data_IF_066113726627
#
_entry.id   IF_066113726627
#
_cell.length_a   1.000
_cell.length_b   1.000
_cell.length_c   1.000
_cell.angle_alpha   90.00
_cell.angle_beta   90.00
_cell.angle_gamma   90.00
#
_symmetry.space_group_name_H-M   'P 1'
#
loop_
_entity.id
_entity.type
_entity.pdbx_description
1 polymer ?
#
# COMPACT_ATOMS: atom_id res chain seq x y z
N UNK A 1 -38.82 -84.49 36.21
CA UNK A 1 -39.23 -83.24 37.27
C UNK A 1 -38.02 -82.99 38.07
N UNK A 2 -37.53 -81.50 37.46
CA UNK A 2 -36.71 -80.44 38.15
C UNK A 2 -36.94 -79.28 37.57
N UNK A 3 -37.41 -78.29 37.54
CA UNK A 3 -37.64 -76.55 37.11
C UNK A 3 -36.70 -76.36 37.88
N UNK A 4 -35.26 -75.89 36.98
CA UNK A 4 -34.23 -74.66 37.87
C UNK A 4 -34.53 -73.35 36.75
N UNK A 5 -34.83 -72.54 37.29
CA UNK A 5 -34.93 -70.56 37.05
C UNK A 5 -33.47 -70.16 36.84
N UNK A 6 -33.57 -69.77 35.39
CA UNK A 6 -32.09 -69.17 35.36
C UNK A 6 -32.11 -67.66 35.82
N UNK A 7 -31.01 -67.77 36.93
CA UNK A 7 -30.85 -66.54 37.62
C UNK A 7 -30.43 -65.10 36.70
N UNK A 8 -31.33 -64.11 36.43
CA UNK A 8 -31.03 -63.03 35.84
C UNK A 8 -30.05 -62.23 37.32
N UNK A 9 -28.75 -62.32 36.51
CA UNK A 9 -27.49 -61.34 37.01
C UNK A 9 -27.86 -60.23 36.66
N UNK A 10 -28.34 -59.03 37.24
CA UNK A 10 -28.57 -57.25 37.19
C UNK A 10 -26.66 -57.06 36.55
N UNK A 11 -26.87 -56.51 34.72
CA UNK A 11 -26.03 -56.23 34.15
C UNK A 11 -24.99 -54.79 35.45
N UNK A 12 -23.68 -55.26 35.80
CA UNK A 12 -22.68 -53.98 35.92
C UNK A 12 -22.73 -52.63 35.13
N UNK A 13 -23.29 -51.99 35.42
CA UNK A 13 -23.08 -50.43 34.78
C UNK A 13 -21.40 -50.40 34.62
N UNK A 14 -21.76 -49.73 33.44
CA UNK A 14 -20.50 -49.52 32.38
C UNK A 14 -19.76 -48.44 33.25
N UNK A 15 -18.81 -48.40 33.14
CA UNK A 15 -17.59 -47.08 34.25
C UNK A 15 -18.21 -45.84 33.27
N UNK A 16 -19.15 -45.23 33.75
CA UNK A 16 -19.10 -43.25 33.13
C UNK A 16 -17.61 -42.91 32.81
N UNK A 17 -17.68 -42.84 31.46
CA UNK A 17 -17.02 -42.05 30.70
C UNK A 17 -16.70 -40.73 30.81
N UNK A 18 -16.14 -40.49 31.96
CA UNK A 18 -15.44 -39.14 32.41
C UNK A 18 -15.16 -38.05 31.43
N UNK A 19 -15.88 -37.63 30.77
CA UNK A 19 -16.04 -36.30 29.81
C UNK A 19 -15.94 -35.39 30.86
N UNK A 20 -14.40 -35.17 31.00
CA UNK A 20 -14.10 -34.44 31.83
C UNK A 20 -13.56 -33.39 30.44
N UNK A 21 -14.06 -32.23 30.26
CA UNK A 21 -13.62 -30.95 29.63
C UNK A 21 -12.74 -30.43 30.05
N UNK A 22 -11.41 -30.53 30.14
CA UNK A 22 -10.22 -29.79 30.69
C UNK A 22 -10.03 -28.89 29.58
N UNK A 23 -10.91 -27.87 29.19
CA UNK A 23 -10.28 -26.76 28.56
C UNK A 23 -9.10 -25.78 28.62
N UNK A 24 -10.45 -25.55 29.82
CA UNK A 24 -9.77 -24.28 30.72
C UNK A 24 -7.93 -23.99 30.89
N UNK A 25 -7.60 -25.21 31.03
CA UNK A 25 -6.10 -25.31 31.94
C UNK A 25 -5.14 -25.93 30.76
N UNK A 26 -6.07 -26.36 29.29
CA UNK A 26 -4.99 -26.50 28.48
C UNK A 26 -4.56 -25.26 27.97
N UNK A 27 -5.20 -24.39 27.57
CA UNK A 27 -5.50 -23.47 26.84
C UNK A 27 -4.43 -22.70 27.78
N UNK A 28 -4.29 -22.39 28.47
CA UNK A 28 -3.28 -21.47 29.33
C UNK A 28 -1.74 -21.79 29.39
N UNK A 29 -1.78 -22.94 29.40
CA UNK A 29 -0.56 -23.84 29.21
C UNK A 29 -0.08 -23.81 28.12
N UNK A 30 -0.70 -23.58 26.94
CA UNK A 30 -0.36 -23.65 25.28
C UNK A 30 0.33 -22.15 25.27
N UNK A 31 -0.52 -21.29 26.17
CA UNK A 31 0.28 -19.25 26.04
C UNK A 31 1.41 -19.58 26.56
N UNK A 32 1.79 -20.81 27.67
CA UNK A 32 2.78 -20.80 28.40
C UNK A 32 4.21 -20.67 27.80
N UNK A 33 3.75 -21.84 27.11
CA UNK A 33 4.64 -22.85 25.84
C UNK A 33 5.09 -21.71 24.86
N UNK A 34 4.05 -21.40 24.28
CA UNK A 34 4.03 -20.66 22.87
C UNK A 34 4.17 -19.03 23.31
N UNK A 35 3.99 -18.47 24.45
CA UNK A 35 4.47 -17.08 24.90
C UNK A 35 5.85 -16.77 24.59
N UNK A 36 6.98 -17.42 24.70
CA UNK A 36 8.38 -16.96 24.42
C UNK A 36 8.52 -16.33 22.82
N UNK A 37 8.01 -17.12 21.63
CA UNK A 37 7.60 -17.10 20.44
C UNK A 37 7.25 -15.70 20.39
N UNK A 38 5.93 -15.34 20.81
CA UNK A 38 5.41 -14.46 20.24
C UNK A 38 5.80 -13.26 20.67
N UNK A 39 6.53 -13.31 22.06
CA UNK A 39 7.48 -12.31 22.14
C UNK A 39 8.59 -11.83 21.07
N UNK A 40 9.02 -12.90 21.11
CA UNK A 40 10.48 -12.99 20.10
C UNK A 40 10.31 -12.26 18.71
N UNK A 41 8.47 -12.81 18.15
CA UNK A 41 8.11 -12.12 16.94
C UNK A 41 7.42 -10.75 16.95
N UNK A 42 7.36 -10.38 17.92
CA UNK A 42 6.76 -9.10 18.55
C UNK A 42 7.78 -8.23 18.85
N UNK A 43 8.97 -8.26 19.02
CA UNK A 43 10.42 -8.26 19.44
C UNK A 43 10.99 -7.64 17.94
N UNK A 44 11.00 -8.73 17.25
CA UNK A 44 11.87 -8.71 16.10
C UNK A 44 11.32 -8.11 14.92
N UNK A 45 10.27 -8.42 14.55
CA UNK A 45 9.30 -8.49 13.67
C UNK A 45 8.36 -7.30 13.34
N UNK A 46 7.21 -7.88 14.36
CA UNK A 46 6.54 -7.07 14.39
C UNK A 46 7.17 -5.32 15.03
N UNK A 47 7.52 -5.08 15.87
CA UNK A 47 7.80 -3.55 16.30
C UNK A 47 8.85 -3.19 15.38
N UNK A 48 9.67 -3.44 14.85
CA UNK A 48 10.60 -2.89 13.91
C UNK A 48 10.09 -2.97 12.29
N UNK A 49 8.80 -3.50 12.09
CA UNK A 49 7.87 -3.31 10.66
C UNK A 49 6.94 -1.67 11.00
N UNK A 50 6.68 -1.64 12.18
CA UNK A 50 5.59 -0.69 12.68
C UNK A 50 6.41 0.64 12.85
N UNK A 51 7.99 0.56 13.29
CA UNK A 51 9.11 1.78 13.72
C UNK A 51 9.83 1.87 11.74
N UNK A 52 9.24 0.92 11.51
CA UNK A 52 9.94 1.79 10.27
C UNK A 52 8.76 2.36 9.14
N UNK A 53 7.47 2.31 9.85
CA UNK A 53 6.19 3.14 9.50
C UNK A 53 6.11 3.83 9.59
N UNK A 54 6.50 4.01 11.20
CA UNK A 54 6.70 5.62 12.05
C UNK A 54 7.88 6.45 11.15
N UNK A 55 8.89 6.04 11.33
CA UNK A 55 10.19 6.67 10.56
C UNK A 55 10.04 7.45 9.29
N UNK A 56 8.92 6.21 8.36
CA UNK A 56 9.13 7.01 6.74
C UNK A 56 8.36 8.58 6.90
N UNK A 57 7.29 8.46 8.10
CA UNK A 57 6.78 10.11 8.31
C UNK A 57 8.14 11.04 8.72
N UNK A 58 8.82 10.97 8.83
CA UNK A 58 10.58 11.97 9.33
C UNK A 58 11.46 11.59 8.01
N UNK A 59 12.23 12.74 8.53
CA UNK A 59 13.19 12.79 7.02
C UNK A 59 14.68 11.99 7.94
N UNK A 60 14.57 11.30 8.43
CA UNK A 60 15.82 10.78 9.25
C UNK A 60 16.83 9.64 8.56
N UNK A 61 18.26 10.81 8.15
CA UNK A 61 19.14 10.71 7.49
C UNK A 61 20.35 9.61 8.23
N UNK A 62 21.12 8.61 7.31
CA UNK A 62 21.95 8.08 7.93
C UNK A 62 23.36 8.66 8.55
N UNK A 63 23.80 9.74 7.65
CA UNK A 63 24.83 10.54 7.97
C UNK A 63 24.68 11.89 7.85
N UNK A 64 23.68 12.18 8.76
CA UNK A 64 23.41 13.90 8.68
C UNK A 64 23.68 14.84 10.50
N UNK A 65 24.39 16.34 10.01
CA UNK A 65 24.33 17.17 11.11
C UNK A 65 23.00 17.19 11.55
N UNK A 66 21.85 17.90 10.51
CA UNK A 66 20.48 17.57 10.83
C UNK A 66 19.87 17.06 11.99
N UNK A 67 19.20 17.55 13.08
CA UNK A 67 18.61 16.52 13.77
C UNK A 67 17.14 15.94 12.91
N UNK A 68 16.99 14.62 13.26
CA UNK A 68 15.45 13.85 12.55
C UNK A 68 14.34 14.78 13.20
N UNK A 69 13.30 15.15 11.67
CA UNK A 69 12.35 16.59 11.86
C UNK A 69 10.78 15.38 11.72
N UNK A 70 9.98 15.57 12.10
CA UNK A 70 8.60 15.12 11.87
C UNK A 70 8.35 15.82 10.29
N UNK A 71 8.15 15.45 9.22
CA UNK A 71 7.32 15.80 7.46
C UNK A 71 5.93 15.35 7.33
N UNK A 72 5.82 14.22 8.24
CA UNK A 72 4.26 14.00 7.91
C UNK A 72 4.55 13.45 6.61
N UNK A 73 3.32 13.37 5.76
CA UNK A 73 2.93 13.07 4.33
C UNK A 73 4.01 13.11 3.38
N UNK A 74 5.14 14.15 3.51
CA UNK A 74 5.94 14.63 2.59
C UNK A 74 6.96 13.99 1.49
N UNK A 75 7.30 12.76 2.29
CA UNK A 75 8.21 11.43 1.89
C UNK A 75 6.93 11.29 0.63
N UNK A 76 5.97 10.53 0.79
CA UNK A 76 4.46 10.06 -0.02
C UNK A 76 4.32 10.47 -1.09
N UNK A 77 4.21 12.01 -0.62
CA UNK A 77 3.77 13.54 -1.92
C UNK A 77 4.87 13.24 -2.69
N UNK A 78 6.22 13.14 -2.25
CA UNK A 78 7.39 12.82 -3.80
C UNK A 78 7.18 11.68 -4.47
N UNK A 79 6.98 10.69 -3.59
CA UNK A 79 7.02 9.13 -4.73
C UNK A 79 5.74 9.42 -5.33
N UNK A 80 4.42 9.52 -4.97
CA UNK A 80 3.12 9.39 -5.12
C UNK A 80 2.52 10.69 -5.95
N UNK A 81 2.74 11.77 -6.00
CA UNK A 81 2.30 13.05 -6.51
C UNK A 81 1.80 13.16 -7.93
N UNK A 82 0.47 12.85 -8.00
CA UNK A 82 0.06 12.84 -9.75
C UNK A 82 -0.38 14.14 -9.94
N UNK A 83 -0.27 14.38 -10.69
CA UNK A 83 -1.62 15.61 -11.49
C UNK A 83 -1.64 15.41 -13.07
N UNK A 84 -3.05 15.50 -14.03
CA UNK A 84 -3.12 15.90 -14.65
C UNK A 84 -3.00 17.53 -15.43
N UNK A 85 -2.64 17.54 -16.71
CA UNK A 85 -2.79 18.51 -17.67
C UNK A 85 -3.27 18.31 -19.02
N UNK A 86 -4.27 19.15 -19.27
CA UNK A 86 -4.95 19.00 -20.61
C UNK A 86 -4.17 20.60 -21.27
N UNK A 87 -3.59 20.03 -21.82
CA UNK A 87 -3.73 21.21 -23.11
C UNK A 87 -4.10 21.43 -24.33
N UNK A 88 -4.15 22.67 -25.01
CA UNK A 88 -5.08 22.39 -26.21
C UNK A 88 -4.11 22.98 -27.29
N UNK A 89 -3.76 22.48 -28.08
CA UNK A 89 -3.18 23.05 -29.37
C UNK A 89 -3.08 24.31 -29.75
N UNK A 90 -2.19 24.88 -30.40
CA UNK A 90 -1.99 25.98 -30.45
C UNK A 90 -3.00 26.45 -31.46
N UNK A 91 -3.59 27.90 -31.54
CA UNK A 91 -4.40 27.95 -32.75
C UNK A 91 -3.95 29.16 -33.28
N UNK A 92 -3.95 29.40 -34.80
CA UNK A 92 -3.29 30.53 -35.37
C UNK A 92 -3.91 31.36 -35.62
N UNK A 93 -3.73 32.99 -35.82
CA UNK A 93 -4.71 34.04 -35.87
C UNK A 93 -6.22 34.07 -36.81
N UNK A 94 -6.39 32.83 -37.56
CA UNK A 94 -7.33 32.60 -37.98
C UNK A 94 -8.27 31.26 -37.32
N UNK A 95 -7.92 31.19 -36.47
CA UNK A 95 -8.70 30.15 -35.27
C UNK A 95 -8.37 28.97 -35.80
N UNK A 96 -7.13 28.09 -36.57
CA UNK A 96 -6.93 26.79 -37.36
C UNK A 96 -6.23 26.62 -36.36
N UNK A 97 -5.67 25.44 -35.91
CA UNK A 97 -4.91 24.39 -35.33
C UNK A 97 -3.88 24.90 -35.82
N UNK A 98 -2.63 24.78 -35.62
CA UNK A 98 -1.15 25.47 -35.67
C UNK A 98 -0.50 23.89 -35.90
N UNK A 99 -0.29 23.83 -36.63
CA UNK A 99 0.34 22.30 -37.69
C UNK A 99 1.81 22.53 -37.95
N UNK A 100 2.55 21.94 -37.29
CA UNK A 100 4.03 21.57 -38.12
C UNK A 100 4.34 20.21 -38.80
N UNK A 101 4.66 19.92 -39.75
CA UNK A 101 5.27 18.70 -40.56
C UNK A 101 3.41 18.06 -40.39
N UNK A 102 2.81 18.40 -40.24
CA UNK A 102 1.23 17.58 -40.70
C UNK A 102 0.64 17.31 -38.95
N UNK A 103 1.81 17.59 -37.91
CA UNK A 103 1.31 17.22 -36.62
C UNK A 103 0.89 19.06 -35.71
N UNK A 104 -0.09 18.29 -34.78
CA UNK A 104 0.01 19.86 -34.25
C UNK A 104 0.36 20.29 -32.84
N UNK A 105 0.74 21.56 -33.01
CA UNK A 105 1.81 21.56 -32.33
C UNK A 105 0.77 22.25 -31.08
N UNK A 106 1.51 21.51 -29.97
CA UNK A 106 1.03 21.62 -28.39
C UNK A 106 2.00 23.06 -27.69
N UNK A 107 1.83 23.80 -26.97
CA UNK A 107 2.37 24.94 -25.58
C UNK A 107 3.60 23.84 -25.18
N UNK A 108 4.55 23.97 -24.56
CA UNK A 108 5.93 23.35 -24.39
C UNK A 108 4.93 22.78 -22.41
N UNK A 109 4.70 21.97 -22.23
CA UNK A 109 5.01 21.01 -21.16
C UNK A 109 5.75 21.48 -19.64
N UNK A 110 6.98 21.99 -20.16
CA UNK A 110 8.62 22.53 -19.32
C UNK A 110 7.96 24.08 -18.79
N UNK A 111 6.96 24.83 -19.37
CA UNK A 111 6.52 26.18 -18.94
C UNK A 111 5.44 25.83 -17.77
N UNK A 112 4.15 24.98 -17.72
CA UNK A 112 3.48 24.66 -16.53
C UNK A 112 4.91 24.05 -15.49
N UNK A 113 5.55 23.15 -15.36
CA UNK A 113 6.35 22.41 -14.94
C UNK A 113 7.40 22.79 -14.25
N UNK A 114 7.87 23.99 -14.24
CA UNK A 114 8.89 24.70 -14.08
C UNK A 114 8.62 26.10 -12.80
N UNK A 115 7.80 26.46 -13.64
CA UNK A 115 6.93 27.64 -12.75
C UNK A 115 6.19 27.17 -11.45
N UNK A 116 6.93 27.65 -10.22
CA UNK A 116 6.34 27.49 -9.12
C UNK A 116 4.86 28.43 -8.60
N UNK A 117 5.56 29.44 -9.11
CA UNK A 117 3.86 30.42 -8.92
C UNK A 117 3.10 30.99 -9.27
N UNK A 118 3.05 30.07 -10.94
CA UNK A 118 1.84 29.86 -11.41
C UNK A 118 1.36 28.66 -11.44
N UNK A 119 2.00 28.21 -11.34
CA UNK A 119 1.82 26.22 -11.51
C UNK A 119 2.10 25.49 -10.36
N UNK A 120 2.00 25.76 -8.94
CA UNK A 120 2.10 25.09 -7.81
C UNK A 120 1.87 23.42 -8.10
N UNK A 121 0.80 23.27 -8.79
CA UNK A 121 0.23 21.80 -8.73
C UNK A 121 0.93 20.91 -9.67
N UNK A 122 1.64 21.80 -10.60
CA UNK A 122 2.49 21.08 -11.74
C UNK A 122 4.13 21.02 -11.28
N UNK A 123 4.42 21.99 -10.37
CA UNK A 123 6.05 22.33 -10.24
C UNK A 123 6.79 20.88 -10.27
N UNK A 124 7.70 20.56 -10.36
CA UNK A 124 8.55 19.46 -10.68
C UNK A 124 7.73 18.08 -10.77
N UNK A 125 6.92 18.17 -11.27
CA UNK A 125 5.85 16.71 -12.27
C UNK A 125 6.87 16.51 -13.38
N UNK A 126 6.74 15.37 -13.72
CA UNK A 126 7.45 14.92 -15.45
C UNK A 126 6.11 14.53 -16.10
N UNK A 127 6.21 13.99 -16.47
CA UNK A 127 5.48 13.30 -17.80
C UNK A 127 5.34 11.66 -17.69
N UNK A 128 4.90 10.98 -16.95
CA UNK A 128 4.41 10.15 -16.89
C UNK A 128 3.94 8.71 -18.48
N UNK A 129 2.34 9.38 -18.90
CA UNK A 129 2.28 9.10 -20.42
C UNK A 129 1.40 9.95 -20.46
N UNK A 130 0.81 10.65 -22.03
CA UNK A 130 -0.11 11.37 -22.95
C UNK A 130 -1.05 10.59 -23.24
N UNK A 131 -2.53 10.90 -23.50
CA UNK A 131 -3.19 10.21 -24.07
C UNK A 131 -3.93 11.67 -24.69
N UNK A 132 -4.21 11.38 -25.99
CA UNK A 132 -5.31 12.78 -26.79
C UNK A 132 -6.17 12.09 -27.93
N UNK A 133 -7.25 12.56 -27.66
CA UNK A 133 -8.63 12.29 -28.31
C UNK A 133 -8.96 13.71 -29.65
N UNK A 134 -8.38 13.24 -30.42
CA UNK A 134 -8.27 14.08 -31.53
C UNK A 134 -6.36 15.00 -31.62
N UNK A 135 -7.17 16.07 -32.73
CA UNK A 135 -5.92 17.16 -33.05
C UNK A 135 -5.60 17.84 -32.06
N UNK A 136 -6.97 18.95 -31.12
CA UNK A 136 -7.10 19.62 -30.74
C UNK A 136 -6.77 19.64 -29.34
N UNK A 137 -6.81 18.68 -28.67
CA UNK A 137 -6.66 18.44 -27.06
C UNK A 137 -5.29 17.21 -26.83
N UNK A 138 -4.49 17.31 -26.21
CA UNK A 138 -3.71 16.23 -25.49
C UNK A 138 -3.67 16.32 -23.84
N UNK A 139 -3.97 14.98 -23.44
CA UNK A 139 -3.77 15.31 -21.69
C UNK A 139 -2.72 14.40 -21.31
N UNK A 140 -1.91 15.10 -20.22
CA UNK A 140 -0.82 14.42 -19.61
C UNK A 140 -0.85 14.15 -18.43
N UNK A 141 -0.32 13.12 -18.35
CA UNK A 141 -0.04 12.37 -16.57
C UNK A 141 1.15 12.79 -16.19
N UNK A 142 1.21 13.74 -15.20
CA UNK A 142 2.31 14.05 -14.52
C UNK A 142 2.39 13.27 -13.18
N UNK A 143 3.79 13.15 -12.80
CA UNK A 143 3.98 12.48 -11.48
C UNK A 143 5.66 13.53 -10.99
N UNK A 144 5.68 13.26 -9.62
CA UNK A 144 6.68 13.47 -8.90
C UNK A 144 8.02 12.74 -9.44
N UNK A 145 7.70 11.78 -9.14
CA UNK A 145 8.83 10.16 -9.45
C UNK A 145 7.92 9.62 -10.44
N UNK A 146 8.42 9.54 -11.75
CA UNK A 146 8.55 9.18 -12.77
C UNK A 146 8.93 7.25 -12.72
N UNK A 147 10.06 7.31 -12.19
CA UNK A 147 10.86 5.86 -12.47
C UNK A 147 10.43 4.74 -11.17
N UNK A 148 9.66 5.60 -10.05
CA UNK A 148 9.10 4.90 -8.96
C UNK A 148 7.81 4.46 -9.24
N UNK A 149 6.71 4.89 -9.96
CA UNK A 149 5.16 4.88 -10.29
C UNK A 149 5.51 3.64 -11.36
N UNK A 150 6.86 3.77 -12.16
CA UNK A 150 7.03 2.62 -13.05
C UNK A 150 7.24 1.09 -12.56
N UNK A 151 8.05 1.07 -11.69
CA UNK A 151 8.91 0.51 -10.91
C UNK A 151 7.04 -0.33 -9.81
N UNK A 152 6.94 0.42 -9.75
CA UNK A 152 5.15 0.27 -8.63
C UNK A 152 4.21 -0.49 -9.66
N UNK A 153 4.18 0.14 -10.87
CA UNK A 153 3.39 -0.76 -11.81
C UNK A 153 3.98 -1.83 -12.05
N UNK A 154 5.43 -2.34 -12.66
CA UNK A 154 5.89 -3.36 -12.76
C UNK A 154 5.73 -3.98 -11.86
N UNK A 155 5.63 -4.04 -10.75
CA UNK A 155 5.94 -5.11 -9.91
C UNK A 155 4.76 -5.57 -9.15
N UNK A 156 3.52 -4.74 -9.31
CA UNK A 156 2.15 -5.22 -9.43
C UNK A 156 0.83 -5.95 -10.35
N UNK A 157 2.05 -5.51 -11.18
CA UNK A 157 1.17 -6.10 -13.00
C UNK A 157 2.36 -6.05 -13.58
#
# INVERSE_FOLDING_TARGET
MSSGRAGFRPARPLPGRRNGIETDTAESRGLAVAGPAFLLIAAFLIIPFFMAIGFSFTNQRLVSPNPTEWVGTANYERLFGIAVLTLEAERGADGAVRTKDGEPVFPSLRSYTRNRDDHPEYYRKREWFSFGRGDERRTFVLATDVVFLKAVRNTLF
#
